data_IF_048733197322
#
_entry.id   IF_048733197322
#
_cell.length_a   1.000
_cell.length_b   1.000
_cell.length_c   1.000
_cell.angle_alpha   90.00
_cell.angle_beta   90.00
_cell.angle_gamma   90.00
#
_symmetry.space_group_name_H-M   'P 1'
#
loop_
_entity.id
_entity.type
_entity.pdbx_description
1 polymer ?
#
# COMPACT_ATOMS: atom_id res chain seq x y z
N UNK A 1 -25.13 17.56 -33.37
CA UNK A 1 -25.79 17.09 -32.33
C UNK A 1 -25.35 15.81 -31.82
N UNK A 2 -24.82 15.87 -30.68
CA UNK A 2 -23.66 14.63 -29.69
C UNK A 2 -24.93 13.51 -29.70
N UNK A 3 -24.70 12.83 -29.82
CA UNK A 3 -25.72 11.64 -29.15
C UNK A 3 -25.06 11.16 -28.05
N UNK A 4 -26.01 11.13 -26.98
CA UNK A 4 -25.87 10.49 -25.36
C UNK A 4 -26.29 8.86 -25.57
N UNK A 5 -25.33 8.18 -25.32
CA UNK A 5 -24.82 6.44 -24.54
C UNK A 5 -24.45 6.00 -23.77
N UNK A 6 -24.91 5.30 -23.36
CA UNK A 6 -24.14 4.70 -21.94
C UNK A 6 -22.78 4.13 -22.28
N UNK A 7 -21.48 4.55 -21.74
CA UNK A 7 -20.57 3.55 -22.06
C UNK A 7 -20.76 1.95 -21.70
N UNK A 8 -20.53 1.14 -22.98
CA UNK A 8 -20.55 -0.03 -22.41
C UNK A 8 -19.57 -0.57 -21.74
N UNK A 9 -18.63 -0.34 -21.38
CA UNK A 9 -17.89 -0.46 -20.31
C UNK A 9 -17.82 -0.49 -18.81
N UNK A 10 -17.87 1.04 -18.88
CA UNK A 10 -18.25 1.90 -17.31
C UNK A 10 -19.63 2.02 -16.69
N UNK A 11 -20.79 2.11 -18.24
CA UNK A 11 -22.66 2.31 -17.60
C UNK A 11 -22.57 3.89 -16.94
N UNK A 12 -21.47 4.57 -17.65
CA UNK A 12 -21.46 6.10 -17.03
C UNK A 12 -21.79 6.59 -18.26
N UNK A 13 -22.66 7.88 -18.35
CA UNK A 13 -23.32 8.61 -19.46
C UNK A 13 -21.94 9.15 -20.16
N UNK A 14 -22.29 9.28 -21.82
CA UNK A 14 -20.72 9.80 -22.68
C UNK A 14 -21.93 10.08 -23.99
N UNK A 15 -21.29 11.43 -24.45
CA UNK A 15 -21.56 11.98 -25.44
C UNK A 15 -20.46 11.52 -26.62
N UNK A 16 -21.21 11.02 -27.77
CA UNK A 16 -20.25 10.97 -28.80
C UNK A 16 -20.39 11.95 -29.60
N UNK A 17 -19.54 12.25 -30.30
CA UNK A 17 -19.14 13.28 -31.02
C UNK A 17 -17.81 12.98 -32.26
N UNK A 18 -18.47 13.17 -33.49
CA UNK A 18 -18.36 13.09 -34.60
C UNK A 18 -17.66 13.84 -34.71
N UNK A 19 -16.29 13.57 -35.52
CA UNK A 19 -14.96 13.98 -35.58
C UNK A 19 -14.73 14.60 -37.26
N UNK A 20 -14.19 15.51 -37.62
CA UNK A 20 -14.13 16.30 -39.16
C UNK A 20 -13.42 14.69 -40.02
N UNK A 21 -12.69 13.77 -39.44
CA UNK A 21 -12.31 12.28 -40.15
C UNK A 21 -13.66 11.82 -40.51
N UNK A 22 -14.92 12.31 -40.02
CA UNK A 22 -16.06 10.85 -40.07
C UNK A 22 -16.27 9.77 -38.38
N UNK A 23 -14.79 9.92 -37.87
CA UNK A 23 -15.01 9.30 -36.79
C UNK A 23 -15.66 9.64 -35.77
N UNK A 24 -16.60 8.96 -34.54
CA UNK A 24 -17.12 9.33 -33.56
C UNK A 24 -16.40 8.91 -32.33
N UNK A 25 -16.14 9.71 -31.37
CA UNK A 25 -15.18 9.95 -30.53
C UNK A 25 -16.17 10.23 -28.89
N UNK A 26 -15.57 9.09 -27.73
CA UNK A 26 -16.69 9.62 -26.42
C UNK A 26 -16.19 10.56 -25.99
N UNK A 27 -17.03 11.00 -25.37
CA UNK A 27 -16.56 12.29 -24.35
C UNK A 27 -17.33 12.25 -23.28
N UNK A 28 -16.93 12.54 -21.62
CA UNK A 28 -17.53 12.93 -20.74
C UNK A 28 -18.64 13.55 -20.78
N UNK A 29 -19.81 13.12 -20.29
CA UNK A 29 -21.48 14.31 -20.28
C UNK A 29 -21.37 15.31 -19.97
N UNK A 30 -21.67 16.56 -20.98
CA UNK A 30 -21.29 17.69 -20.65
C UNK A 30 -20.11 18.43 -20.30
N UNK A 31 -19.13 17.41 -20.66
CA UNK A 31 -17.79 18.08 -21.14
C UNK A 31 -17.60 17.81 -22.43
N UNK A 32 -15.90 18.66 -22.33
CA UNK A 32 -15.24 18.58 -23.65
C UNK A 32 -13.78 17.77 -23.25
N UNK A 33 -13.94 17.00 -22.12
CA UNK A 33 -12.97 15.89 -22.00
C UNK A 33 -13.09 14.46 -22.43
N UNK A 34 -12.03 13.88 -23.02
CA UNK A 34 -12.47 12.51 -23.72
C UNK A 34 -12.93 11.70 -22.48
N UNK A 35 -13.68 10.44 -22.98
CA UNK A 35 -13.88 9.43 -21.87
C UNK A 35 -12.78 8.80 -21.83
N UNK A 36 -12.26 8.76 -21.31
CA UNK A 36 -11.43 7.82 -20.61
C UNK A 36 -11.95 6.59 -19.35
N UNK A 37 -11.96 5.36 -20.22
CA UNK A 37 -12.95 4.24 -19.29
C UNK A 37 -11.96 3.80 -18.16
N UNK A 38 -11.74 3.76 -17.33
CA UNK A 38 -10.54 3.33 -16.23
C UNK A 38 -11.10 1.92 -15.51
N UNK A 39 -12.62 1.62 -15.44
CA UNK A 39 -13.10 0.23 -14.84
C UNK A 39 -13.54 -0.71 -15.68
N UNK A 40 -13.59 -2.17 -15.93
CA UNK A 40 -14.45 -3.14 -16.05
C UNK A 40 -15.87 -2.81 -15.32
N UNK A 41 -16.97 -3.53 -15.97
CA UNK A 41 -18.37 -3.27 -16.04
C UNK A 41 -18.63 -3.21 -14.60
N UNK A 42 -19.27 -2.21 -14.42
CA UNK A 42 -19.69 -1.77 -13.12
C UNK A 42 -21.14 -2.14 -12.96
N UNK A 43 -21.38 -3.34 -12.02
CA UNK A 43 -22.50 -3.37 -11.37
C UNK A 43 -23.90 -2.64 -11.09
N UNK A 44 -24.34 -1.79 -12.11
CA UNK A 44 -25.52 -0.79 -11.57
C UNK A 44 -25.66 -1.27 -10.10
N UNK A 45 -25.66 0.05 -9.28
CA UNK A 45 -26.45 0.01 -7.90
C UNK A 45 -26.83 1.73 -7.97
N UNK A 46 -28.52 1.87 -8.19
CA UNK A 46 -28.62 2.97 -8.07
C UNK A 46 -28.88 4.02 -6.64
N UNK A 47 -28.77 4.65 -6.36
CA UNK A 47 -28.79 5.54 -5.04
C UNK A 47 -30.51 5.19 -4.57
N UNK A 48 -29.81 5.02 -3.00
CA UNK A 48 -31.00 5.18 -2.36
C UNK A 48 -30.37 5.08 -0.51
N UNK A 49 -30.55 5.88 0.41
CA UNK A 49 -30.98 5.76 2.34
C UNK A 49 -30.50 5.01 2.42
N UNK A 50 -30.06 4.73 4.04
CA UNK A 50 -29.87 3.94 4.86
C UNK A 50 -28.91 4.06 6.25
N UNK A 51 -29.24 5.46 7.12
CA UNK A 51 -28.96 5.67 8.41
C UNK A 51 -28.39 4.65 9.19
N UNK A 52 -26.89 4.98 9.92
CA UNK A 52 -26.74 5.52 11.19
C UNK A 52 -26.24 3.45 11.55
N UNK A 53 -25.32 3.01 11.71
CA UNK A 53 -24.59 2.31 12.82
C UNK A 53 -23.12 2.90 13.50
N UNK A 54 -23.06 3.84 14.44
CA UNK A 54 -22.34 4.43 15.23
C UNK A 54 -20.87 3.51 15.16
N UNK A 55 -19.58 3.75 14.28
CA UNK A 55 -18.51 3.63 14.60
C UNK A 55 -17.46 4.92 14.20
N UNK A 56 -16.17 4.91 14.68
CA UNK A 56 -15.26 5.84 14.80
C UNK A 56 -15.36 6.98 13.54
N UNK A 57 -16.11 8.07 13.42
CA UNK A 57 -16.54 9.28 12.43
C UNK A 57 -15.05 9.52 11.37
N UNK A 58 -14.71 8.49 10.71
CA UNK A 58 -13.83 8.67 9.82
C UNK A 58 -14.70 10.01 8.78
N UNK A 59 -13.84 11.02 8.52
CA UNK A 59 -14.55 12.06 7.95
C UNK A 59 -15.23 11.66 6.46
N UNK A 60 -16.24 11.42 5.85
CA UNK A 60 -17.00 11.19 4.57
C UNK A 60 -16.18 11.84 4.17
N UNK A 61 -15.08 11.87 3.00
CA UNK A 61 -14.55 12.28 2.25
C UNK A 61 -13.16 12.63 2.15
N UNK A 62 -12.37 11.46 3.40
CA UNK A 62 -10.45 11.15 3.44
C UNK A 62 -10.40 10.12 2.28
N UNK A 63 -9.87 10.61 1.20
CA UNK A 63 -9.24 10.31 0.06
C UNK A 63 -8.41 8.44 0.40
N UNK A 64 -8.07 8.13 -0.35
CA UNK A 64 -7.39 6.95 -0.67
C UNK A 64 -5.68 6.91 0.19
N UNK A 65 -5.20 8.31 -0.57
CA UNK A 65 -3.72 8.92 0.11
C UNK A 65 -3.86 9.29 1.62
N UNK A 66 -4.83 10.02 1.75
CA UNK A 66 -5.13 9.85 3.32
C UNK A 66 -5.24 8.85 4.07
N UNK A 67 -5.93 7.52 3.93
CA UNK A 67 -6.06 6.95 4.72
C UNK A 67 -4.77 6.09 4.57
N UNK A 68 -4.13 5.88 3.56
CA UNK A 68 -2.35 5.28 3.30
C UNK A 68 -1.48 5.93 4.02
N UNK A 69 -1.63 7.60 4.41
CA UNK A 69 -0.70 8.23 4.89
C UNK A 69 -0.43 8.66 6.21
N UNK A 70 -2.12 8.14 6.94
CA UNK A 70 -2.79 7.96 8.36
C UNK A 70 -2.24 6.62 9.11
N UNK A 71 -2.40 5.60 8.37
CA UNK A 71 -2.01 4.08 8.47
C UNK A 71 -0.23 4.29 8.90
N UNK A 72 0.17 4.75 7.97
CA UNK A 72 1.80 4.70 7.86
C UNK A 72 2.38 5.35 9.43
N UNK A 73 1.68 6.40 9.23
CA UNK A 73 1.70 7.58 10.81
C UNK A 73 1.58 6.75 12.32
N UNK A 74 0.33 6.03 11.97
CA UNK A 74 -0.13 5.62 13.59
C UNK A 74 0.87 4.04 13.50
N UNK A 75 1.14 3.59 12.23
CA UNK A 75 2.10 2.08 12.08
C UNK A 75 3.32 2.13 11.50
N UNK A 76 4.32 2.97 11.69
CA UNK A 76 5.57 3.03 10.70
C UNK A 76 6.14 1.46 10.93
N UNK A 77 6.92 1.03 9.37
CA UNK A 77 7.43 -0.04 9.30
C UNK A 77 6.54 -0.91 8.75
N UNK A 78 5.40 -0.66 8.11
CA UNK A 78 4.71 -1.59 7.23
C UNK A 78 5.17 -1.78 5.55
N UNK A 79 4.94 -3.05 5.54
CA UNK A 79 5.01 -3.29 4.16
C UNK A 79 3.42 -2.71 3.09
N UNK A 80 3.63 -2.53 1.99
CA UNK A 80 2.14 -1.67 1.23
C UNK A 80 1.25 -3.09 1.73
N UNK A 81 1.71 -3.83 1.20
CA UNK A 81 0.57 -5.41 1.61
C UNK A 81 0.00 -5.20 3.35
N UNK A 82 0.64 -4.98 4.00
CA UNK A 82 -0.14 -4.83 5.48
C UNK A 82 -1.07 -3.58 4.92
N UNK A 83 -0.32 -2.47 4.54
CA UNK A 83 -1.05 -1.56 5.01
C UNK A 83 -2.62 -1.52 4.23
N UNK A 84 -2.25 -2.10 3.13
CA UNK A 84 -3.85 -2.38 2.52
C UNK A 84 -4.55 -3.36 2.97
N UNK A 85 -4.10 -4.31 3.66
CA UNK A 85 -4.99 -5.20 4.89
C UNK A 85 -5.60 -4.18 6.02
N UNK A 86 -4.94 -3.08 6.47
CA UNK A 86 -4.99 -2.77 7.18
C UNK A 86 -6.20 -1.36 7.12
N UNK A 87 -6.17 -0.70 5.46
CA UNK A 87 -6.63 0.12 5.50
C UNK A 87 -8.18 -0.81 5.22
N UNK A 88 -8.25 -1.91 4.98
CA UNK A 88 -9.42 -2.75 4.33
C UNK A 88 -10.59 -3.38 5.69
N UNK A 89 -9.33 -3.50 7.12
CA UNK A 89 -10.15 -3.59 8.30
C UNK A 89 -10.40 -2.58 9.21
N UNK A 90 -9.65 -1.29 8.56
CA UNK A 90 -9.90 -0.15 9.38
C UNK A 90 -11.36 0.52 8.95
N UNK A 91 -11.46 0.62 7.50
CA UNK A 91 -11.62 2.23 7.11
C UNK A 91 -12.80 1.10 6.11
N UNK A 92 -13.42 -0.32 5.83
CA UNK A 92 -13.95 -1.33 5.47
C UNK A 92 -13.48 -0.97 3.59
N UNK A 93 -12.41 -0.27 3.11
CA UNK A 93 -12.04 -0.26 1.88
C UNK A 93 -11.26 -1.11 1.19
N UNK A 94 -11.76 -1.69 0.54
CA UNK A 94 -10.82 -2.57 -0.74
C UNK A 94 -9.78 -1.85 -0.91
N UNK A 95 -8.55 -1.67 -1.07
CA UNK A 95 -7.53 -1.08 -1.64
C UNK A 95 -6.39 -2.26 -2.01
N UNK A 96 -5.99 -2.19 -3.31
CA UNK A 96 -5.12 -3.32 -3.58
C UNK A 96 -4.02 -2.85 -3.39
N UNK A 97 -2.52 -3.53 -3.05
CA UNK A 97 -0.92 -3.43 -3.15
C UNK A 97 -0.45 -2.33 -4.21
N UNK A 98 -0.66 -2.31 -5.77
CA UNK A 98 -0.26 -1.68 -6.38
C UNK A 98 -1.05 -0.25 -6.31
N UNK A 99 -2.49 -0.34 -5.76
CA UNK A 99 -2.71 1.10 -5.88
C UNK A 99 -2.35 1.81 -4.15
N UNK A 100 -1.54 0.88 -3.50
CA UNK A 100 -1.00 1.44 -1.79
C UNK A 100 0.51 2.11 -2.62
N UNK A 101 1.07 1.04 -2.85
CA UNK A 101 2.32 1.08 -3.66
C UNK A 101 2.20 3.06 -4.96
N UNK A 102 1.21 2.85 -5.43
CA UNK A 102 1.03 4.45 -6.32
C UNK A 102 0.81 5.67 -5.49
N UNK A 103 0.24 5.34 -4.45
CA UNK A 103 0.34 6.40 -3.39
C UNK A 103 1.81 6.77 -2.84
N UNK A 104 2.01 5.79 -2.00
CA UNK A 104 3.60 5.87 -1.25
C UNK A 104 4.54 6.80 -2.02
N UNK A 105 4.59 5.95 -3.82
CA UNK A 105 5.55 6.55 -4.46
C UNK A 105 5.58 7.46 -5.40
N UNK A 106 4.04 8.01 -5.47
CA UNK A 106 4.20 9.08 -6.14
C UNK A 106 3.71 10.67 -5.43
N UNK A 107 2.13 10.30 -4.71
CA UNK A 107 1.26 11.30 -4.10
C UNK A 107 2.08 11.44 -2.63
N UNK A 108 2.49 10.37 -2.24
CA UNK A 108 3.29 10.59 -0.51
C UNK A 108 4.63 11.07 -0.73
N UNK A 109 5.52 11.30 -1.83
CA UNK A 109 6.60 11.48 -1.75
C UNK A 109 7.39 12.08 -1.17
N UNK A 110 8.66 12.27 -0.56
CA UNK A 110 8.76 13.04 0.51
C UNK A 110 7.86 13.66 1.93
N UNK A 111 6.77 12.60 2.06
CA UNK A 111 5.78 12.83 3.13
C UNK A 111 6.24 11.29 3.70
N UNK A 112 6.60 10.08 3.62
CA UNK A 112 7.06 9.09 3.55
C UNK A 112 8.27 8.59 2.90
N UNK A 113 8.78 7.70 3.44
CA UNK A 113 10.15 6.94 2.96
C UNK A 113 10.00 5.58 2.97
N UNK A 114 10.99 4.53 2.28
CA UNK A 114 10.90 3.57 2.37
C UNK A 114 12.82 3.14 2.92
N UNK A 115 12.67 1.79 3.85
CA UNK A 115 13.83 1.54 4.13
C UNK A 115 14.51 0.72 3.10
N UNK A 116 15.63 0.06 3.56
CA UNK A 116 16.02 -1.48 3.03
C UNK A 116 15.55 -2.99 2.95
N UNK A 117 14.23 -2.62 4.06
CA UNK A 117 13.39 -4.20 4.13
C UNK A 117 11.95 -3.64 3.00
N UNK A 118 11.81 -2.67 2.37
CA UNK A 118 11.06 -2.47 1.79
C UNK A 118 9.29 -1.82 2.62
N UNK A 119 9.95 -1.67 3.80
CA UNK A 119 9.04 -0.90 5.21
C UNK A 119 8.78 0.40 4.72
N UNK A 120 7.32 1.33 5.30
CA UNK A 120 7.39 2.72 4.87
C UNK A 120 7.32 3.40 6.46
N UNK A 121 7.73 4.32 6.41
CA UNK A 121 8.02 5.47 7.63
C UNK A 121 7.50 6.45 7.49
N UNK A 122 6.66 7.35 8.35
CA UNK A 122 6.77 8.86 8.26
C UNK A 122 7.88 9.60 8.17
N UNK A 123 7.58 11.28 7.31
CA UNK A 123 8.86 11.52 7.26
C UNK A 123 10.26 11.71 5.96
N UNK A 124 11.08 12.26 6.25
CA UNK A 124 12.05 12.07 5.00
C UNK A 124 13.04 11.10 5.01
N UNK A 125 13.75 10.68 4.31
CA UNK A 125 14.52 9.61 4.91
C UNK A 125 15.88 10.09 5.37
N UNK A 126 16.11 9.28 6.37
CA UNK A 126 17.53 9.83 7.25
C UNK A 126 18.77 10.25 6.16
N UNK A 127 19.17 11.60 6.37
CA UNK A 127 20.21 11.54 5.42
C UNK A 127 21.33 10.81 5.79
N UNK A 128 21.71 9.77 5.35
CA UNK A 128 23.04 9.27 5.10
C UNK A 128 23.94 9.91 5.29
N UNK A 129 24.07 10.51 6.69
CA UNK A 129 25.53 10.90 7.37
C UNK A 129 26.50 10.18 6.69
N UNK A 130 27.47 10.20 5.33
CA UNK A 130 28.27 9.44 4.77
C UNK A 130 29.02 9.33 5.78
N UNK A 131 30.10 7.96 6.76
CA UNK A 131 30.72 8.03 7.49
C UNK A 131 31.80 7.72 6.59
N UNK A 132 32.42 9.40 6.08
CA UNK A 132 33.98 9.09 5.56
C UNK A 132 34.77 8.40 6.25
N UNK A 133 35.40 7.93 6.15
CA UNK A 133 36.35 7.26 6.59
C UNK A 133 36.99 6.03 5.61
N UNK A 134 38.45 6.31 4.86
CA UNK A 134 39.67 5.55 4.07
C UNK A 134 39.39 4.67 3.20
N UNK A 135 39.74 5.05 2.19
CA UNK A 135 40.70 5.76 1.35
C UNK A 135 42.35 5.40 1.91
N UNK A 136 42.37 3.66 1.59
CA UNK A 136 43.45 2.93 0.65
C UNK A 136 42.93 1.92 -0.40
N UNK A 137 43.68 2.23 -1.46
CA UNK A 137 44.17 1.19 -2.47
C UNK A 137 45.39 0.79 -1.96
N UNK A 138 45.83 -0.56 -2.22
CA UNK A 138 47.15 -0.36 -3.04
C UNK A 138 46.55 -2.02 -4.07
N UNK A 139 47.57 -1.95 -5.24
CA UNK A 139 47.66 -2.43 -6.81
C UNK A 139 47.12 -3.88 -6.66
N UNK A 140 46.61 -4.46 -7.30
CA UNK A 140 46.76 -5.91 -7.71
C UNK A 140 48.13 -6.54 -8.53
N UNK A 141 48.93 -7.50 -7.92
CA UNK A 141 48.85 -8.52 -8.65
C UNK A 141 48.73 -9.81 -8.83
N UNK A 142 48.25 -10.56 -9.87
CA UNK A 142 47.65 -11.53 -10.05
C UNK A 142 48.41 -12.81 -9.58
N UNK A 143 47.77 -14.50 -9.69
CA UNK A 143 48.04 -15.48 -9.86
C UNK A 143 47.85 -15.70 -8.35
N UNK A 144 47.28 -17.20 -7.80
CA UNK A 144 46.96 -18.27 -8.18
C UNK A 144 45.59 -19.40 -7.23
N UNK A 145 44.80 -20.09 -7.91
CA UNK A 145 44.33 -20.87 -7.06
C UNK A 145 44.59 -21.44 -5.80
N UNK A 146 43.36 -21.32 -5.19
CA UNK A 146 42.47 -22.56 -5.06
C UNK A 146 40.87 -22.90 -4.44
N UNK A 147 39.82 -23.76 -4.30
CA UNK A 147 38.18 -23.39 -3.79
C UNK A 147 38.34 -22.94 -2.71
N UNK A 148 37.57 -22.25 -2.02
CA UNK A 148 37.26 -22.04 -0.74
C UNK A 148 36.26 -23.49 0.01
N UNK A 149 37.03 -24.72 0.50
CA UNK A 149 36.04 -25.49 1.42
C UNK A 149 35.55 -24.81 2.44
N UNK A 150 33.81 -25.40 2.69
CA UNK A 150 33.45 -25.41 4.12
C UNK A 150 33.44 -24.34 4.99
N UNK A 151 32.63 -23.23 5.38
CA UNK A 151 31.41 -23.27 6.23
C UNK A 151 32.18 -23.59 7.60
N UNK A 152 32.35 -23.07 8.54
CA UNK A 152 32.13 -22.70 10.14
C UNK A 152 31.90 -21.41 10.66
N UNK A 153 30.73 -20.81 11.30
CA UNK A 153 30.92 -19.72 12.17
C UNK A 153 29.59 -19.24 11.68
N UNK A 154 28.31 -19.63 12.41
CA UNK A 154 28.00 -19.45 14.09
C UNK A 154 28.04 -18.11 14.37
N UNK A 155 26.47 -17.99 13.75
CA UNK A 155 26.01 -16.25 14.70
C UNK A 155 24.76 -16.16 15.16
N UNK A 156 24.01 -16.57 15.97
CA UNK A 156 23.13 -16.88 16.74
C UNK A 156 22.21 -15.59 16.38
N UNK A 157 20.88 -16.03 16.18
CA UNK A 157 19.60 -14.99 16.55
C UNK A 157 18.51 -15.50 15.84
N UNK A 158 17.96 -16.71 16.69
CA UNK A 158 16.36 -17.10 16.11
C UNK A 158 15.51 -17.63 17.33
N UNK A 159 15.79 -17.17 18.62
CA UNK A 159 14.76 -18.18 19.20
C UNK A 159 14.14 -16.70 20.44
N UNK A 160 13.28 -15.41 20.19
CA UNK A 160 12.62 -14.63 21.10
C UNK A 160 11.09 -14.71 20.55
N UNK A 161 10.48 -15.39 20.35
CA UNK A 161 9.32 -15.46 19.29
C UNK A 161 8.77 -17.19 20.10
N UNK A 162 9.35 -17.88 20.50
CA UNK A 162 9.40 -19.42 20.96
C UNK A 162 8.84 -19.22 22.64
N UNK A 163 9.67 -18.06 23.25
CA UNK A 163 9.38 -17.72 25.02
C UNK A 163 8.07 -17.14 25.11
N UNK A 164 7.90 -15.68 24.24
CA UNK A 164 6.49 -15.15 24.19
C UNK A 164 5.43 -15.59 24.14
N UNK A 165 5.28 -16.95 23.18
CA UNK A 165 4.18 -17.93 22.96
C UNK A 165 3.82 -18.84 24.28
N UNK A 166 4.91 -19.40 24.65
CA UNK A 166 4.83 -19.99 25.75
C UNK A 166 4.25 -19.22 27.06
N UNK A 167 4.69 -18.17 27.46
CA UNK A 167 4.14 -17.03 28.52
C UNK A 167 2.74 -16.73 28.59
N UNK A 168 1.93 -16.55 27.20
CA UNK A 168 1.30 -16.31 26.95
C UNK A 168 -0.12 -17.10 26.73
N UNK A 169 0.60 -18.41 26.36
CA UNK A 169 -0.75 -19.61 26.99
C UNK A 169 -0.71 -20.02 28.11
N UNK A 170 0.94 -19.77 29.10
CA UNK A 170 0.69 -20.01 30.48
C UNK A 170 -0.15 -19.00 31.14
N UNK A 171 -0.55 -17.84 30.88
CA UNK A 171 -1.49 -16.98 31.43
C UNK A 171 -2.37 -17.17 30.72
N UNK A 172 -2.90 -17.40 29.80
CA UNK A 172 -4.51 -18.12 29.51
C UNK A 172 -4.64 -19.11 30.42
N UNK A 173 -3.93 -20.02 30.43
CA UNK A 173 -4.49 -21.22 31.35
C UNK A 173 -4.58 -21.01 32.53
N UNK A 174 -3.86 -20.03 33.24
CA UNK A 174 -3.87 -19.50 34.97
C UNK A 174 -5.13 -18.85 35.06
N UNK A 175 -5.26 -17.95 34.36
CA UNK A 175 -6.68 -17.32 34.39
C UNK A 175 -7.67 -18.29 34.27
N UNK A 176 -8.11 -19.08 33.15
CA UNK A 176 -8.84 -20.32 33.23
C UNK A 176 -9.40 -21.19 34.42
N UNK A 177 -8.18 -21.22 34.93
CA UNK A 177 -8.06 -21.72 36.29
C UNK A 177 -8.58 -21.02 37.49
N UNK A 178 -8.19 -19.79 37.27
CA UNK A 178 -8.87 -18.70 38.35
C UNK A 178 -10.41 -18.49 38.28
N UNK A 179 -10.87 -18.43 36.97
CA UNK A 179 -11.97 -18.38 36.49
C UNK A 179 -13.51 -19.48 36.68
N UNK A 180 -12.93 -20.74 37.07
CA UNK A 180 -13.09 -21.72 37.31
C UNK A 180 -13.43 -21.98 38.69
N UNK A 181 -12.88 -21.30 39.72
CA UNK A 181 -13.11 -21.69 41.18
C UNK A 181 -13.82 -20.74 41.79
#
# INVERSE_FOLDING_TARGET
MSLKVPCKYCGKEISLRKMPNGQFVPFDKGTNAQHHCQDQPAKTTDKSGGTAKTQPHVDAGASVGDMVFRVVSESPGLKAKNIASTISRKYGVNVDRSEVNRWLYYDLKGKVYQDGSYQWFPGSAPSRVGTAGQGQSPGIPPESRTPPTGSAGSGVQQSTNKLLWAIIVLLVILVLILMRK
#
